data_IF_495718952031
#
_entry.id   IF_495718952031
#
_cell.length_a   1.000
_cell.length_b   1.000
_cell.length_c   1.000
_cell.angle_alpha   90.00
_cell.angle_beta   90.00
_cell.angle_gamma   90.00
#
_symmetry.space_group_name_H-M   'P 1'
#
loop_
_entity.id
_entity.type
_entity.pdbx_description
1 polymer ?
#
# COMPACT_ATOMS: atom_id res chain seq x y z
N UNK A 1 81.41 -5.33 46.89
CA UNK A 1 80.48 -5.55 48.00
C UNK A 1 78.93 -5.38 47.55
N UNK A 2 77.80 -6.31 48.88
CA UNK A 2 76.45 -6.45 48.44
C UNK A 2 76.23 -7.33 47.15
N UNK A 3 76.03 -9.12 47.78
CA UNK A 3 74.25 -9.89 47.80
C UNK A 3 73.87 -9.76 46.48
N UNK A 4 73.36 -11.17 46.57
CA UNK A 4 73.14 -12.36 47.21
C UNK A 4 71.25 -12.29 47.47
N UNK A 5 70.63 -13.89 47.28
CA UNK A 5 69.53 -14.10 47.12
C UNK A 5 68.65 -14.48 45.55
N UNK A 6 68.89 -15.74 45.03
CA UNK A 6 68.18 -16.95 45.37
C UNK A 6 66.59 -16.84 46.36
N UNK A 7 65.56 -17.00 45.62
CA UNK A 7 64.71 -17.72 46.77
C UNK A 7 63.06 -17.55 45.73
N UNK A 8 62.38 -18.39 45.23
CA UNK A 8 61.09 -18.56 46.21
C UNK A 8 59.83 -18.10 45.32
N UNK A 9 59.13 -18.94 44.79
CA UNK A 9 57.39 -19.46 43.98
C UNK A 9 56.58 -18.02 44.93
N UNK A 10 55.39 -17.98 43.92
CA UNK A 10 54.07 -17.76 44.27
C UNK A 10 53.15 -17.92 42.45
N UNK A 11 52.81 -18.10 42.06
CA UNK A 11 51.25 -18.51 42.04
C UNK A 11 50.71 -17.32 42.00
N UNK A 12 49.80 -17.07 41.23
CA UNK A 12 48.75 -16.74 40.28
C UNK A 12 48.37 -16.81 39.42
N UNK A 13 47.13 -17.83 39.37
CA UNK A 13 46.43 -17.52 38.14
C UNK A 13 45.81 -16.31 37.57
N UNK A 14 45.79 -16.20 36.61
CA UNK A 14 44.64 -14.96 35.58
C UNK A 14 44.40 -16.17 34.15
N UNK A 15 43.64 -16.93 34.43
CA UNK A 15 42.18 -17.00 33.61
C UNK A 15 41.60 -16.52 32.51
N UNK A 16 41.17 -17.50 31.77
CA UNK A 16 40.98 -17.80 30.04
C UNK A 16 40.32 -16.56 29.77
N UNK A 17 40.98 -16.02 28.45
CA UNK A 17 40.04 -14.61 27.74
C UNK A 17 39.42 -15.65 26.99
N UNK A 18 38.57 -16.22 27.14
CA UNK A 18 37.55 -16.93 25.32
C UNK A 18 37.03 -15.73 24.90
N UNK A 19 37.64 -15.47 23.93
CA UNK A 19 37.31 -14.61 22.97
C UNK A 19 35.88 -15.11 22.34
N UNK A 20 34.72 -15.11 23.10
CA UNK A 20 33.53 -15.46 22.21
C UNK A 20 33.61 -14.30 21.39
N UNK A 21 33.83 -14.40 20.02
CA UNK A 21 33.46 -13.67 19.19
C UNK A 21 31.62 -13.70 19.22
N UNK A 22 30.94 -13.55 20.20
CA UNK A 22 29.49 -13.26 19.67
C UNK A 22 29.28 -12.14 18.66
N UNK A 23 28.87 -12.95 17.64
CA UNK A 23 28.49 -12.26 16.56
C UNK A 23 26.96 -12.71 16.78
N UNK A 24 26.30 -11.58 17.19
CA UNK A 24 25.53 -11.41 17.63
C UNK A 24 24.36 -11.49 16.22
N UNK A 25 23.72 -12.85 15.77
CA UNK A 25 23.41 -13.14 14.40
C UNK A 25 21.85 -12.68 15.57
N UNK A 26 21.58 -11.36 15.42
CA UNK A 26 19.95 -10.90 15.32
C UNK A 26 19.83 -11.53 14.20
N UNK A 27 18.82 -11.88 13.90
CA UNK A 27 17.86 -12.16 12.67
C UNK A 27 17.83 -11.11 12.98
N UNK A 28 18.14 -10.50 11.05
CA UNK A 28 17.54 -9.37 10.67
C UNK A 28 16.27 -9.84 10.27
N UNK A 29 15.12 -9.38 10.73
CA UNK A 29 14.27 -8.97 10.11
C UNK A 29 13.83 -8.87 8.79
N UNK A 30 14.05 -9.86 7.93
CA UNK A 30 13.94 -9.42 6.10
C UNK A 30 11.98 -9.48 6.56
N UNK A 31 11.52 -8.20 6.96
CA UNK A 31 10.17 -8.24 6.71
C UNK A 31 9.84 -7.65 5.81
N UNK A 32 10.23 -8.20 4.69
CA UNK A 32 9.12 -7.43 3.35
C UNK A 32 9.59 -8.78 2.77
N UNK A 33 8.18 -8.87 2.62
CA UNK A 33 7.51 -10.01 1.52
C UNK A 33 7.04 -9.48 0.37
N UNK A 34 8.14 -9.51 -0.34
CA UNK A 34 7.66 -8.59 -1.81
C UNK A 34 6.70 -9.96 -2.62
N UNK A 35 5.39 -9.09 -3.41
CA UNK A 35 4.93 -10.08 -4.16
C UNK A 35 5.00 -9.93 -5.65
N UNK A 36 6.64 -9.52 -6.09
CA UNK A 36 7.25 -9.17 -7.45
C UNK A 36 6.33 -7.86 -7.72
N UNK A 37 5.40 -7.49 -7.25
CA UNK A 37 4.34 -6.30 -7.98
C UNK A 37 5.21 -5.44 -8.34
N UNK A 38 4.87 -4.48 -8.98
CA UNK A 38 5.35 -2.83 -9.97
C UNK A 38 4.72 -1.93 -10.03
N UNK A 39 5.11 -0.80 -9.90
CA UNK A 39 3.96 0.32 -9.92
C UNK A 39 3.19 0.09 -11.23
N UNK A 40 3.21 -0.43 -12.19
CA UNK A 40 2.31 -0.67 -13.31
C UNK A 40 1.05 -1.69 -12.82
N UNK A 41 1.74 -2.55 -12.09
CA UNK A 41 0.56 -3.57 -11.54
C UNK A 41 -0.61 -2.16 -10.61
N UNK A 42 -0.11 -1.62 -9.87
CA UNK A 42 -0.72 -0.66 -8.77
C UNK A 42 -1.51 0.78 -9.72
N UNK A 43 -0.90 1.04 -11.21
CA UNK A 43 -1.55 1.76 -11.78
C UNK A 43 -2.63 1.66 -12.72
N UNK A 44 -2.69 0.32 -12.87
CA UNK A 44 -3.75 -0.45 -13.65
C UNK A 44 -4.65 -0.04 -12.81
N UNK A 45 -4.69 -0.72 -11.50
CA UNK A 45 -5.87 -0.61 -10.41
C UNK A 45 -6.26 0.69 -10.14
N UNK A 46 -5.65 1.59 -10.11
CA UNK A 46 -6.41 2.93 -9.45
C UNK A 46 -6.54 3.12 -10.81
N UNK A 47 -6.74 2.95 -12.08
CA UNK A 47 -6.61 3.30 -13.85
C UNK A 47 -8.61 3.04 -13.79
N UNK A 48 -8.66 1.65 -12.68
CA UNK A 48 -10.00 0.95 -12.95
C UNK A 48 -10.74 1.51 -11.74
N UNK A 49 -10.12 1.56 -10.58
CA UNK A 49 -10.91 2.27 -9.52
C UNK A 49 -10.94 3.47 -10.00
N UNK A 50 -10.66 4.70 -10.80
CA UNK A 50 -11.28 5.89 -11.54
C UNK A 50 -12.24 5.67 -12.74
N UNK A 51 -12.47 4.51 -13.50
CA UNK A 51 -13.33 4.09 -14.28
C UNK A 51 -14.36 3.93 -13.63
N UNK A 52 -14.36 3.06 -12.54
CA UNK A 52 -15.27 2.46 -11.62
C UNK A 52 -16.12 3.83 -10.99
N UNK A 53 -14.80 4.66 -10.30
CA UNK A 53 -15.80 5.70 -9.82
C UNK A 53 -16.67 6.35 -10.58
N UNK A 54 -16.46 6.86 -11.77
CA UNK A 54 -17.01 7.23 -13.02
C UNK A 54 -18.73 6.58 -13.00
N UNK A 55 -18.56 5.26 -13.30
CA UNK A 55 -19.75 4.21 -13.55
C UNK A 55 -20.91 4.70 -12.42
N UNK A 56 -20.05 4.29 -11.34
CA UNK A 56 -20.66 4.37 -9.56
C UNK A 56 -21.37 6.04 -9.31
N UNK A 57 -20.75 7.03 -10.08
CA UNK A 57 -21.31 8.38 -10.00
C UNK A 57 -22.60 8.59 -11.15
N UNK A 58 -22.34 8.15 -12.35
CA UNK A 58 -23.54 7.93 -12.85
C UNK A 58 -25.27 7.42 -12.87
N UNK A 59 -24.92 5.97 -11.76
CA UNK A 59 -25.58 5.46 -11.00
C UNK A 59 -26.33 6.09 -9.94
N UNK A 60 -25.69 7.20 -9.03
CA UNK A 60 -26.11 7.58 -8.26
C UNK A 60 -26.13 8.84 -7.77
N UNK A 61 -25.92 9.36 -8.86
CA UNK A 61 -26.02 11.12 -9.32
C UNK A 61 -26.88 11.67 -10.55
N UNK A 62 -28.05 12.60 -9.74
CA UNK A 62 -28.73 13.49 -11.36
C UNK A 62 -28.14 14.38 -11.26
N UNK A 63 -26.90 14.86 -10.75
CA UNK A 63 -26.13 16.24 -11.54
C UNK A 63 -25.08 15.65 -12.21
N UNK A 64 -25.84 16.37 -13.55
CA UNK A 64 -25.17 16.00 -14.59
C UNK A 64 -23.98 16.93 -15.32
N UNK A 65 -23.95 18.21 -14.05
CA UNK A 65 -23.17 18.89 -14.59
C UNK A 65 -21.96 18.56 -13.60
N UNK A 66 -21.67 17.93 -12.27
CA UNK A 66 -21.23 16.91 -11.10
C UNK A 66 -20.68 15.70 -12.28
N UNK A 67 -20.85 15.26 -13.03
CA UNK A 67 -20.93 14.26 -14.09
C UNK A 67 -19.66 14.80 -15.43
N UNK A 68 -20.10 15.65 -15.80
CA UNK A 68 -19.57 16.16 -16.56
C UNK A 68 -18.01 16.49 -16.79
N UNK A 69 -18.16 17.25 -15.40
CA UNK A 69 -17.02 17.62 -14.43
C UNK A 69 -15.87 16.78 -13.82
N UNK A 70 -16.69 15.40 -13.54
CA UNK A 70 -15.53 14.25 -13.04
C UNK A 70 -15.00 13.33 -14.16
N UNK A 71 -15.41 13.73 -15.07
CA UNK A 71 -15.42 12.88 -16.49
C UNK A 71 -14.09 13.92 -16.91
N UNK A 72 -14.13 15.37 -17.00
CA UNK A 72 -13.32 16.01 -17.21
C UNK A 72 -11.70 15.78 -16.56
N UNK A 73 -11.92 15.81 -15.46
CA UNK A 73 -11.02 15.80 -14.64
C UNK A 73 -9.53 14.74 -14.81
N UNK A 74 -8.27 14.89 -14.92
CA UNK A 74 -7.07 14.51 -15.58
C UNK A 74 -5.89 14.06 -13.93
N UNK A 75 -5.45 13.08 -13.93
CA UNK A 75 -4.53 13.02 -13.03
C UNK A 75 -3.37 14.42 -13.20
N UNK A 76 -3.02 14.49 -11.98
CA UNK A 76 -1.64 15.91 -11.44
C UNK A 76 -0.93 15.10 -12.18
N UNK A 77 0.40 15.42 -12.69
CA UNK A 77 2.24 15.26 -12.06
C UNK A 77 2.35 15.88 -11.16
N UNK A 78 3.18 14.65 -10.26
CA UNK A 78 4.03 14.63 -9.04
C UNK A 78 5.37 13.98 -9.44
N UNK A 79 6.39 14.74 -8.69
CA UNK A 79 7.69 13.88 -8.73
C UNK A 79 7.96 13.21 -7.34
N UNK A 80 8.99 12.85 -7.46
CA UNK A 80 9.79 12.20 -6.04
C UNK A 80 8.98 10.70 -5.14
N UNK A 81 7.70 10.70 -6.29
CA UNK A 81 7.03 9.99 -4.81
C UNK A 81 7.61 8.44 -4.48
N UNK A 82 7.07 8.18 -3.42
CA UNK A 82 7.33 6.47 -3.15
C UNK A 82 6.27 5.90 -2.79
N UNK A 83 6.20 4.32 -2.59
CA UNK A 83 5.17 3.85 -2.45
C UNK A 83 4.48 3.95 -1.20
N UNK A 84 5.32 4.61 -0.22
CA UNK A 84 4.84 5.16 1.07
C UNK A 84 3.68 6.55 1.00
N UNK A 85 4.13 7.54 0.39
CA UNK A 85 3.05 8.63 -0.14
C UNK A 85 1.80 7.88 -0.99
N UNK A 86 1.70 6.96 -1.69
CA UNK A 86 1.20 6.34 -2.43
C UNK A 86 0.04 5.64 -1.27
N UNK A 87 0.36 4.59 -0.94
CA UNK A 87 -0.54 4.13 0.32
C UNK A 87 -1.13 5.32 1.08
N UNK A 88 -0.53 6.04 2.05
CA UNK A 88 -0.98 7.12 2.80
C UNK A 88 -2.07 7.78 1.89
N UNK A 89 -1.71 8.08 0.69
CA UNK A 89 -3.08 8.88 -0.23
C UNK A 89 -4.39 8.00 -0.42
N UNK A 90 -3.71 6.74 -0.65
CA UNK A 90 -4.98 5.41 -0.73
C UNK A 90 -5.74 5.21 0.35
N UNK A 91 -5.11 5.68 1.73
CA UNK A 91 -5.92 5.14 3.31
C UNK A 91 -6.48 6.51 2.98
N UNK A 92 -6.24 7.66 2.25
CA UNK A 92 -7.40 8.89 2.33
C UNK A 92 -8.65 8.44 1.55
N UNK A 93 -8.20 8.04 0.21
CA UNK A 93 -9.61 7.67 -0.43
C UNK A 93 -10.51 6.34 -0.08
N UNK A 94 -9.49 5.76 1.04
CA UNK A 94 -10.25 4.56 1.83
C UNK A 94 -11.50 5.19 2.71
N UNK A 95 -10.58 6.21 3.61
CA UNK A 95 -11.32 6.92 4.80
C UNK A 95 -12.64 7.50 4.31
N UNK A 96 -12.14 7.91 2.76
CA UNK A 96 -14.00 9.06 2.08
C UNK A 96 -14.72 8.05 1.75
N UNK A 97 -14.17 6.64 1.39
CA UNK A 97 -14.96 6.41 0.80
C UNK A 97 -16.30 4.96 1.86
N UNK A 98 -15.32 4.93 2.96
CA UNK A 98 -16.06 4.61 3.97
C UNK A 98 -17.33 5.33 4.28
N UNK A 99 -17.86 6.63 4.19
CA UNK A 99 -18.53 7.17 4.51
C UNK A 99 -19.85 7.00 3.77
N UNK A 100 -19.58 5.87 2.56
CA UNK A 100 -20.67 5.86 1.54
C UNK A 100 -20.92 4.77 0.92
N UNK A 101 -19.87 3.73 0.89
CA UNK A 101 -19.81 2.46 0.49
C UNK A 101 -19.21 1.35 1.32
N UNK A 102 -19.23 0.45 1.94
CA UNK A 102 -19.12 -0.68 3.12
C UNK A 102 -18.03 -1.00 2.15
N UNK A 103 -16.86 -0.40 2.07
CA UNK A 103 -15.74 -0.98 1.93
C UNK A 103 -14.88 -2.48 3.02
N UNK A 104 -15.47 -3.74 1.86
CA UNK A 104 -15.17 -5.09 2.54
C UNK A 104 -14.14 -5.19 3.03
N UNK A 105 -14.33 -5.48 4.42
CA UNK A 105 -13.15 -6.11 5.15
C UNK A 105 -12.78 -7.17 5.34
N UNK A 106 -13.60 -8.40 4.67
CA UNK A 106 -13.25 -9.19 3.80
C UNK A 106 -11.60 -9.82 3.18
N UNK A 107 -10.71 -9.67 3.67
CA UNK A 107 -9.55 -9.75 3.41
C UNK A 107 -9.62 -11.26 2.95
N UNK A 108 -9.22 -11.76 1.91
CA UNK A 108 -9.18 -13.33 1.28
C UNK A 108 -8.46 -13.90 2.71
N UNK A 109 -8.56 -15.25 2.65
CA UNK A 109 -7.80 -15.69 3.99
C UNK A 109 -6.18 -16.03 3.70
N UNK A 110 -5.99 -15.65 2.21
CA UNK A 110 -4.49 -16.28 2.33
C UNK A 110 -3.99 -14.70 2.79
N UNK A 111 -4.41 -13.50 2.41
CA UNK A 111 -4.36 -12.19 2.84
C UNK A 111 -4.29 -11.35 4.39
N UNK A 112 -5.08 -12.50 5.20
CA UNK A 112 -5.12 -12.13 6.59
C UNK A 112 -3.61 -13.05 6.98
N UNK A 113 -3.49 -14.17 6.17
CA UNK A 113 -2.26 -15.02 6.79
C UNK A 113 -0.83 -13.92 6.47
N UNK A 114 -1.18 -13.00 5.45
CA UNK A 114 -0.17 -12.32 4.65
C UNK A 114 0.39 -10.99 6.01
N UNK A 115 -0.95 -10.52 6.32
CA UNK A 115 -0.93 -9.64 7.21
C UNK A 115 -0.63 -10.05 8.28
N UNK A 116 -0.24 -11.21 9.38
CA UNK A 116 0.17 -11.86 10.21
C UNK A 116 1.32 -12.26 10.02
N UNK A 117 2.12 -12.73 8.99
CA UNK A 117 3.40 -12.76 8.73
C UNK A 117 4.22 -11.35 8.59
N UNK A 118 3.57 -10.04 8.28
CA UNK A 118 4.04 -8.62 7.91
C UNK A 118 2.78 -7.75 8.32
N UNK A 119 2.77 -7.46 9.71
CA UNK A 119 1.81 -6.57 10.14
C UNK A 119 1.89 -5.18 8.79
N UNK A 120 1.44 -4.81 8.19
CA UNK A 120 1.41 -3.70 7.56
C UNK A 120 0.91 -2.36 8.29
N UNK A 121 0.14 -2.54 9.12
CA UNK A 121 0.02 -1.16 10.34
C UNK A 121 0.98 -1.31 11.42
N UNK A 122 2.55 -1.36 11.35
CA UNK A 122 3.26 -0.94 12.23
C UNK A 122 4.62 -1.15 11.88
N UNK A 123 4.56 -0.96 10.15
CA UNK A 123 5.65 -0.48 9.22
C UNK A 123 6.12 0.76 9.25
N UNK A 124 7.24 1.27 9.24
CA UNK A 124 8.06 2.53 9.25
C UNK A 124 7.65 2.94 7.74
N UNK A 125 7.76 3.98 7.32
CA UNK A 125 7.29 4.25 5.89
C UNK A 125 8.38 3.77 4.70
N UNK A 126 9.44 3.73 4.97
CA UNK A 126 10.51 2.96 4.66
C UNK A 126 10.26 1.73 4.37
N UNK A 127 9.24 0.83 4.77
CA UNK A 127 8.92 -0.67 4.69
C UNK A 127 8.13 -0.59 3.45
N UNK A 128 7.14 0.61 3.03
CA UNK A 128 5.71 0.56 2.25
C UNK A 128 6.54 0.20 0.99
N UNK A 129 6.02 -1.37 0.67
CA UNK A 129 6.00 -1.87 -0.55
C UNK A 129 5.01 -1.87 -2.04
N UNK A 130 5.34 -1.69 -3.11
CA UNK A 130 4.52 -1.54 -4.04
C UNK A 130 3.08 -2.63 -3.61
N UNK A 131 3.82 -4.32 -3.23
CA UNK A 131 2.74 -4.87 -2.89
C UNK A 131 1.67 -4.31 -1.80
N UNK A 132 2.22 -4.10 -0.71
CA UNK A 132 1.18 -3.13 0.33
C UNK A 132 0.37 -2.49 -0.55
N UNK A 133 0.69 -1.11 -1.44
CA UNK A 133 0.10 -0.52 -2.41
C UNK A 133 -1.22 -0.86 -3.01
N UNK A 134 -0.58 -2.16 -3.51
CA UNK A 134 -1.11 -3.40 -4.47
C UNK A 134 -2.47 -3.56 -3.89
N UNK A 135 -2.19 -4.17 -2.39
CA UNK A 135 -3.23 -4.91 -2.14
C UNK A 135 -4.39 -3.79 -0.86
N UNK A 136 -4.11 -2.81 -0.82
CA UNK A 136 -4.95 -1.55 -0.19
C UNK A 136 -6.12 -1.56 -1.82
N UNK A 137 -5.22 -1.20 -2.95
CA UNK A 137 -5.89 -0.75 -4.49
C UNK A 137 -6.71 -1.76 -4.72
N UNK A 138 -6.54 -3.24 -4.64
CA UNK A 138 -7.35 -4.32 -4.84
C UNK A 138 -8.84 -4.10 -3.94
N UNK A 139 -8.39 -3.97 -2.31
CA UNK A 139 -10.03 -3.94 -1.48
C UNK A 139 -10.72 -2.60 -2.09
N UNK A 140 -10.31 -1.46 -2.35
CA UNK A 140 -10.92 -0.20 -2.82
C UNK A 140 -11.53 -0.66 -4.28
N UNK A 141 -10.63 -1.23 -5.10
CA UNK A 141 -11.44 -1.36 -6.47
C UNK A 141 -12.66 -2.52 -6.06
N UNK A 142 -12.57 -3.73 -5.43
CA UNK A 142 -13.85 -4.60 -5.00
C UNK A 142 -14.53 -4.17 -4.55
N UNK A 143 -14.66 -2.90 -3.56
CA UNK A 143 -15.66 -2.13 -2.82
C UNK A 143 -16.61 -1.70 -3.61
N UNK A 144 -16.15 -0.57 -4.81
CA UNK A 144 -16.50 0.05 -5.52
C UNK A 144 -17.24 -0.82 -6.55
N UNK A 145 -16.86 -1.99 -7.35
CA UNK A 145 -16.98 -2.99 -7.98
C UNK A 145 -18.21 -3.48 -7.82
N UNK A 146 -18.31 -4.15 -6.23
CA UNK A 146 -19.66 -4.84 -5.65
C UNK A 146 -21.01 -3.82 -5.79
N UNK A 147 -20.26 -2.38 -5.10
CA UNK A 147 -21.54 -1.68 -5.08
C UNK A 147 -22.09 -1.39 -6.78
N UNK A 148 -21.13 -1.08 -8.06
CA UNK A 148 -21.98 -1.04 -9.06
C UNK A 148 -22.61 -2.12 -9.98
N UNK A 149 -21.88 -3.78 -9.28
CA UNK A 149 -22.67 -4.67 -9.57
C UNK A 149 -24.04 -4.68 -8.68
N UNK A 150 -24.34 -4.51 -7.77
CA UNK A 150 -25.52 -4.76 -6.83
C UNK A 150 -26.30 -3.69 -7.27
N UNK A 151 -25.95 -2.38 -7.78
CA UNK A 151 -26.64 -1.55 -8.21
C UNK A 151 -27.11 -0.96 -9.93
N UNK A 152 -26.55 -1.91 -10.46
CA UNK A 152 -26.99 -1.79 -11.96
C UNK A 152 -27.36 -3.42 -12.48
N UNK A 153 -27.29 -3.75 -13.62
CA UNK A 153 -27.99 -4.84 -14.69
C UNK A 153 -26.65 -4.53 -15.63
N UNK A 154 -25.25 -4.85 -14.67
CA UNK A 154 -24.27 -4.74 -15.36
C UNK A 154 -23.97 -5.36 -16.27
N UNK A 155 -24.38 -5.13 -17.43
CA UNK A 155 -24.18 -6.64 -18.83
C UNK A 155 -22.69 -6.59 -19.40
N UNK A 156 -22.26 -6.00 -19.02
CA UNK A 156 -20.38 -5.65 -19.42
C UNK A 156 -20.06 -6.87 -18.35
N UNK A 157 -18.46 -7.45 -18.90
CA UNK A 157 -18.08 -8.08 -18.11
C UNK A 157 -17.03 -7.50 -17.07
N UNK A 158 -17.12 -7.59 -15.77
CA UNK A 158 -16.23 -7.40 -14.51
C UNK A 158 -15.26 -6.99 -14.55
N UNK A 159 -14.52 -7.90 -15.37
CA UNK A 159 -13.24 -8.19 -16.09
C UNK A 159 -12.55 -7.37 -16.23
N UNK A 160 -13.15 -6.07 -17.27
CA UNK A 160 -13.01 -5.19 -18.17
C UNK A 160 -12.20 -4.21 -17.01
N UNK A 161 -12.62 -3.88 -15.60
CA UNK A 161 -12.40 -3.40 -14.84
C UNK A 161 -11.33 -3.70 -14.02
N UNK A 162 -10.57 -4.30 -14.20
CA UNK A 162 -9.23 -5.35 -13.64
C UNK A 162 -8.05 -5.53 -14.91
N UNK A 163 -8.52 -4.99 -15.50
CA UNK A 163 -7.36 -4.85 -17.13
C UNK A 163 -6.33 -4.72 -16.30
N UNK A 164 -5.08 -5.73 -16.38
CA UNK A 164 -4.31 -4.91 -16.13
C UNK A 164 -3.47 -4.61 -17.53
N UNK A 165 -2.97 -3.38 -17.53
CA UNK A 165 -2.14 -3.00 -18.55
C UNK A 165 -0.33 -3.04 -18.22
N UNK A 166 0.34 -4.06 -18.55
CA UNK A 166 1.45 -4.41 -18.33
C UNK A 166 2.50 -3.15 -19.12
N UNK A 167 1.93 -1.96 -19.28
CA UNK A 167 2.97 -0.85 -19.38
C UNK A 167 3.91 -0.64 -18.70
N UNK A 168 4.87 -0.84 -18.98
CA UNK A 168 6.52 -0.97 -18.51
C UNK A 168 7.78 0.14 -18.40
N UNK A 169 6.73 0.92 -17.74
CA UNK A 169 7.34 2.26 -17.10
C UNK A 169 6.79 3.05 -16.26
N UNK A 170 6.12 2.79 -15.32
CA UNK A 170 5.09 3.43 -14.65
C UNK A 170 6.43 3.60 -13.08
N UNK A 171 6.09 4.79 -12.95
CA UNK A 171 6.66 5.00 -11.49
C UNK A 171 5.98 5.16 -10.12
N UNK A 172 5.73 5.35 -8.78
CA UNK A 172 5.19 5.42 -8.24
C UNK A 172 4.66 6.91 -7.77
N UNK A 173 5.17 7.75 -8.64
CA UNK A 173 4.13 9.23 -9.10
C UNK A 173 3.34 8.67 -9.74
N UNK A 174 3.40 8.37 -11.17
CA UNK A 174 2.48 7.60 -12.07
C UNK A 174 1.07 7.60 -11.28
N UNK A 175 1.59 6.51 -9.93
CA UNK A 175 0.26 5.94 -9.71
C UNK A 175 -0.13 6.88 -8.47
N UNK A 176 0.44 7.77 -7.81
CA UNK A 176 -0.11 8.89 -7.16
C UNK A 176 -0.94 9.97 -7.84
N UNK A 177 -0.24 10.21 -9.38
CA UNK A 177 -1.39 11.22 -9.64
C UNK A 177 -2.89 10.20 -9.68
N UNK A 178 -3.02 9.24 -10.50
CA UNK A 178 -4.31 8.64 -9.86
C UNK A 178 -4.95 8.06 -8.80
N UNK A 179 -4.04 8.11 -7.88
CA UNK A 179 -4.62 8.15 -6.33
C UNK A 179 -5.28 9.76 -6.26
N UNK A 180 -4.50 10.60 -6.10
CA UNK A 180 -5.06 12.01 -6.26
C UNK A 180 -6.25 12.06 -7.12
N UNK A 181 -6.36 11.46 -8.16
CA UNK A 181 -7.53 11.66 -9.07
C UNK A 181 -8.91 11.25 -8.39
N UNK A 182 -8.72 9.68 -8.11
CA UNK A 182 -9.34 9.36 -7.24
C UNK A 182 -9.63 9.95 -5.94
N UNK A 183 -9.10 10.40 -4.96
CA UNK A 183 -9.38 11.17 -4.11
C UNK A 183 -10.20 12.62 -4.33
N UNK A 184 -9.53 12.95 -5.23
CA UNK A 184 -10.71 14.40 -5.78
C UNK A 184 -11.87 14.10 -6.41
N UNK A 185 -12.29 12.79 -7.14
CA UNK A 185 -13.29 12.57 -7.84
C UNK A 185 -14.28 12.31 -6.48
N UNK A 186 -14.16 11.47 -5.73
CA UNK A 186 -14.57 10.40 -4.32
C UNK A 186 -15.39 12.19 -3.85
N UNK A 187 -14.53 13.56 -3.98
CA UNK A 187 -14.42 14.69 -3.07
C UNK A 187 -16.30 14.62 -3.40
N UNK A 188 -16.22 15.30 -4.94
CA UNK A 188 -17.04 15.86 -5.60
C UNK A 188 -18.51 14.94 -5.80
N UNK A 189 -18.04 13.54 -5.54
CA UNK A 189 -19.20 12.63 -5.91
C UNK A 189 -20.35 12.52 -4.58
N UNK A 190 -19.16 13.30 -3.37
CA UNK A 190 -19.81 13.29 -1.91
C UNK A 190 -20.57 14.53 -2.34
N UNK A 191 -20.06 15.55 -2.55
CA UNK A 191 -20.76 17.15 -2.48
C UNK A 191 -22.25 17.09 -3.08
N UNK A 192 -22.04 15.97 -4.35
CA UNK A 192 -23.47 15.94 -5.16
C UNK A 192 -24.40 15.02 -4.64
N UNK A 193 -24.13 14.05 -4.02
CA UNK A 193 -24.87 13.00 -3.06
C UNK A 193 -25.82 13.44 -1.84
N UNK A 194 -25.05 14.84 -1.33
CA UNK A 194 -26.00 15.62 -0.23
C UNK A 194 -26.85 17.03 -0.84
N UNK A 195 -27.14 16.85 -2.07
CA UNK A 195 -27.98 17.68 -2.21
C UNK A 195 -29.36 17.09 -3.03
#
# INVERSE_FOLDING_TARGET
MHKGLSGGKAGRFVLAGLFAVFVLSSPVKCRSLELGLTPSHVYSLWHGINQSLLIYSQIISKDEDGFVKLKAMQPKAFENKIPADVYSHAEKVTSRLRGFISISTDVPGWLIEFEQISPLTDTKDEEITPSAVFLISTQILNSIVDVVVDNTDWEQPVSDLYAIDLRTDKTPSDVFGLVDLALRRTGIILAGYDN
#
